data_IF_311503349251
#
_entry.id   IF_311503349251
#
_cell.length_a   1.000
_cell.length_b   1.000
_cell.length_c   1.000
_cell.angle_alpha   90.00
_cell.angle_beta   90.00
_cell.angle_gamma   90.00
#
_symmetry.space_group_name_H-M   'P 1'
#
loop_
_entity.id
_entity.type
_entity.pdbx_description
1 polymer ?
#
# COMPACT_ATOMS: atom_id res chain seq x y z
N UNK A 1 -4.35 10.42 -15.14
CA UNK A 1 -3.97 10.92 -14.00
C UNK A 1 -2.84 10.52 -13.33
N UNK A 2 -2.31 11.46 -12.41
CA UNK A 2 -0.76 11.25 -12.35
C UNK A 2 -1.16 10.47 -11.00
N UNK A 3 0.18 9.51 -10.94
CA UNK A 3 0.41 8.63 -9.76
C UNK A 3 1.82 8.63 -9.32
N UNK A 4 1.96 9.09 -7.88
CA UNK A 4 3.43 9.11 -7.49
C UNK A 4 3.66 7.84 -6.32
N UNK A 5 4.75 7.58 -6.26
CA UNK A 5 4.85 6.52 -5.12
C UNK A 5 4.64 6.94 -4.00
N UNK A 6 4.22 6.31 -2.58
CA UNK A 6 3.65 7.03 -0.97
C UNK A 6 1.83 7.32 -1.55
N UNK A 7 1.81 7.69 -2.68
CA UNK A 7 0.45 8.07 -2.65
C UNK A 7 -0.67 6.83 -2.35
N UNK A 8 -1.62 7.22 -1.48
CA UNK A 8 -2.40 6.51 -1.08
C UNK A 8 -4.18 6.63 -1.72
N UNK A 9 -4.68 5.83 -3.01
CA UNK A 9 -5.71 5.45 -4.05
C UNK A 9 -6.52 4.12 -2.85
N UNK A 10 -8.06 4.63 -2.80
CA UNK A 10 -9.20 3.32 -3.27
C UNK A 10 -8.94 2.69 -4.49
N UNK A 11 -8.74 1.21 -4.36
CA UNK A 11 -8.39 0.53 -5.62
C UNK A 11 -9.58 -0.80 -4.76
N UNK A 12 -9.86 -1.02 -6.26
CA UNK A 12 -11.06 -2.54 -6.09
C UNK A 12 -9.63 -3.88 -6.74
N UNK A 13 -9.71 -4.87 -5.69
CA UNK A 13 -8.32 -5.28 -5.90
C UNK A 13 -9.44 -6.71 -5.89
N UNK A 14 -10.59 -6.96 -6.00
CA UNK A 14 -11.59 -8.56 -6.17
C UNK A 14 -11.62 -8.71 -7.86
N UNK A 15 -11.90 -10.01 -8.50
CA UNK A 15 -11.64 -10.81 -7.55
C UNK A 15 -10.25 -11.08 -6.55
N UNK A 16 -10.40 -12.39 -5.75
CA UNK A 16 -9.11 -12.52 -4.87
C UNK A 16 -9.12 -14.18 -4.42
N UNK A 17 -8.14 -14.28 -4.17
CA UNK A 17 -8.39 -16.39 -3.51
C UNK A 17 -7.58 -16.29 -2.69
N UNK A 18 -8.80 -17.11 -1.24
CA UNK A 18 -8.77 -17.05 0.21
C UNK A 18 -7.75 -15.41 0.90
N UNK A 19 -6.65 -15.82 1.58
CA UNK A 19 -6.32 -14.94 2.54
C UNK A 19 -5.99 -13.31 1.95
N UNK A 20 -5.91 -13.44 0.84
CA UNK A 20 -5.52 -12.26 0.04
C UNK A 20 -6.42 -11.27 0.13
N UNK A 21 -6.01 -9.52 0.58
CA UNK A 21 -7.08 -9.13 0.34
C UNK A 21 -7.76 -8.30 -0.80
N UNK A 22 -9.02 -8.37 -0.53
CA UNK A 22 -9.74 -7.97 -1.43
C UNK A 22 -11.26 -7.19 -0.93
N UNK A 23 -12.04 -6.82 -2.24
CA UNK A 23 -12.97 -5.86 -1.94
C UNK A 23 -12.02 -4.22 -2.47
N UNK A 24 -12.55 -2.98 -2.07
CA UNK A 24 -12.46 -1.90 -2.57
C UNK A 24 -11.52 -1.48 -1.25
N UNK A 25 -10.42 -1.33 -1.31
CA UNK A 25 -9.95 -0.91 0.01
C UNK A 25 -8.42 0.31 -0.57
N UNK A 26 -8.14 0.94 -0.08
CA UNK A 26 -6.91 2.02 0.41
C UNK A 26 -6.16 0.90 -0.28
N UNK A 27 -4.76 1.64 -0.59
CA UNK A 27 -3.65 1.01 -1.10
C UNK A 27 -2.60 1.90 -1.51
N UNK A 28 -1.25 1.34 -1.02
CA UNK A 28 -0.48 2.48 -1.07
C UNK A 28 0.22 2.13 -2.10
N UNK A 29 0.82 3.43 -3.00
CA UNK A 29 1.32 3.12 -4.27
C UNK A 29 3.08 2.92 -3.85
N UNK A 30 3.78 1.63 -4.54
CA UNK A 30 4.90 1.63 -3.75
C UNK A 30 6.19 1.48 -4.95
N UNK A 31 5.46 1.13 -6.48
CA UNK A 31 5.86 1.20 -7.96
C UNK A 31 7.14 2.44 -7.38
N UNK A 32 8.15 2.46 -8.46
CA UNK A 32 8.72 3.63 -8.94
C UNK A 32 8.27 4.24 -9.46
N UNK A 33 8.57 5.97 -9.47
CA UNK A 33 7.79 7.04 -10.50
C UNK A 33 8.07 7.02 -12.05
N UNK A 34 9.13 6.14 -12.50
CA UNK A 34 8.93 5.90 -14.08
C UNK A 34 8.41 5.10 -13.88
N UNK A 35 7.61 4.02 -13.63
CA UNK A 35 6.72 3.05 -13.62
C UNK A 35 5.51 3.72 -13.73
N UNK A 36 5.46 4.34 -12.73
CA UNK A 36 3.74 4.74 -12.36
C UNK A 36 3.80 5.65 -13.60
N UNK A 37 4.81 6.30 -14.12
CA UNK A 37 4.27 7.44 -15.75
C UNK A 37 4.09 6.61 -16.51
N UNK A 38 4.67 5.42 -16.98
CA UNK A 38 4.82 4.65 -18.16
C UNK A 38 4.13 3.53 -18.27
N UNK A 39 3.92 2.95 -17.31
CA UNK A 39 3.35 1.51 -17.05
C UNK A 39 1.84 1.72 -17.31
N UNK A 40 1.09 0.72 -17.70
CA UNK A 40 -0.59 0.68 -17.99
C UNK A 40 -0.69 0.15 -16.13
N UNK A 41 0.07 -0.57 -15.48
CA UNK A 41 0.10 -1.25 -13.96
C UNK A 41 0.54 -0.07 -13.08
N UNK A 42 0.75 -0.39 -11.83
CA UNK A 42 0.98 -0.36 -10.53
C UNK A 42 1.59 -0.93 -9.29
N UNK A 43 2.55 -1.23 -9.27
CA UNK A 43 2.89 -1.84 -8.07
C UNK A 43 2.35 -1.14 -6.79
N UNK A 44 1.08 -1.87 -5.82
CA UNK A 44 0.82 -1.64 -4.60
C UNK A 44 0.44 -2.61 -3.25
N UNK A 45 0.42 -1.81 -2.25
CA UNK A 45 0.50 -2.73 -0.78
C UNK A 45 -0.58 -2.19 -0.79
N UNK A 46 -1.54 -3.32 0.04
CA UNK A 46 -2.61 -3.36 0.61
C UNK A 46 -2.76 -2.31 1.81
N UNK A 47 -4.11 -1.71 2.27
CA UNK A 47 -3.84 -1.11 3.50
C UNK A 47 -5.36 -1.78 4.49
N UNK A 48 -5.16 -1.87 6.04
CA UNK A 48 -6.56 -2.39 6.24
C UNK A 48 -6.40 -1.71 7.66
N UNK A 49 -7.91 -1.59 8.03
CA UNK A 49 -7.68 -0.65 9.58
C UNK A 49 -8.13 -1.56 10.24
N UNK A 50 -7.56 -3.49 9.84
CA UNK A 50 -7.54 -4.16 11.13
C UNK A 50 -6.00 -3.86 12.22
N UNK A 51 -6.33 -3.93 13.04
CA UNK A 51 -5.21 -3.34 14.06
C UNK A 51 -4.51 -5.38 14.53
N UNK A 52 -3.49 -5.63 14.57
CA UNK A 52 -2.88 -7.28 14.49
C UNK A 52 -2.56 -6.92 15.90
N UNK A 53 -2.66 -8.06 17.04
CA UNK A 53 -2.42 -8.81 18.22
C UNK A 53 -0.78 -8.89 18.22
N UNK A 54 -0.33 -9.45 17.04
CA UNK A 54 1.00 -9.91 16.75
C UNK A 54 1.28 -9.36 15.26
N UNK A 55 1.99 -8.16 15.26
CA UNK A 55 2.30 -7.74 14.05
C UNK A 55 3.10 -8.34 13.68
N UNK A 56 3.61 -8.10 12.22
CA UNK A 56 4.58 -8.63 11.70
C UNK A 56 5.52 -7.34 11.28
N UNK A 57 7.15 -8.09 11.00
CA UNK A 57 8.14 -6.88 10.79
C UNK A 57 7.50 -6.10 9.35
N UNK A 58 6.99 -6.77 8.37
CA UNK A 58 5.69 -5.69 7.47
C UNK A 58 4.57 -5.28 7.34
N UNK A 59 4.11 -5.23 8.34
CA UNK A 59 3.01 -4.57 9.38
C UNK A 59 3.42 -2.86 9.27
N UNK A 60 2.87 -2.10 8.67
CA UNK A 60 3.46 -0.45 9.04
C UNK A 60 2.33 -0.14 10.02
N UNK A 61 2.54 0.64 10.61
CA UNK A 61 1.38 1.06 11.10
C UNK A 61 1.29 2.69 10.91
N UNK A 62 0.10 3.32 10.23
CA UNK A 62 0.05 4.79 9.77
C UNK A 62 -1.42 5.42 10.40
N UNK A 63 -1.08 6.63 10.64
CA UNK A 63 -2.38 8.09 10.96
C UNK A 63 -3.11 8.24 9.90
N UNK A 64 -4.26 7.83 9.99
CA UNK A 64 -4.94 7.49 8.88
C UNK A 64 -4.99 9.47 8.47
N UNK A 65 -5.50 10.28 10.19
CA UNK A 65 -5.93 11.61 9.18
C UNK A 65 -4.32 12.43 8.37
N UNK A 66 -3.41 11.34 8.68
CA UNK A 66 -1.97 11.88 8.01
C UNK A 66 -2.20 11.54 6.48
N UNK A 67 -2.92 10.62 6.07
CA UNK A 67 -3.03 10.22 4.54
C UNK A 67 -4.61 10.15 3.89
N UNK A 68 -5.20 11.29 4.63
CA UNK A 68 -6.71 10.99 4.40
C UNK A 68 -7.85 9.82 4.35
N UNK A 69 -7.47 8.64 5.40
CA UNK A 69 -8.21 8.11 6.01
C UNK A 69 -9.05 8.23 6.71
N UNK A 70 -10.00 7.78 7.10
CA UNK A 70 -11.20 7.95 8.25
C UNK A 70 -10.80 6.91 9.30
N UNK A 71 -9.70 6.34 9.46
CA UNK A 71 -8.97 5.39 10.73
C UNK A 71 -8.12 5.19 10.72
N UNK A 72 -7.39 5.29 11.54
CA UNK A 72 -5.78 4.60 11.57
C UNK A 72 -5.30 3.31 10.97
N UNK A 73 -4.74 2.85 10.57
CA UNK A 73 -4.74 1.59 9.43
C UNK A 73 -3.56 0.85 9.94
N UNK A 74 -3.21 -0.13 9.06
CA UNK A 74 -1.68 -0.88 8.61
C UNK A 74 -1.60 -1.21 7.12
N UNK A 75 -0.35 -0.73 6.98
CA UNK A 75 0.26 -1.19 5.51
C UNK A 75 0.65 -2.89 5.62
N UNK A 76 0.38 -3.12 4.51
CA UNK A 76 0.60 -4.58 4.75
C UNK A 76 1.77 -5.01 3.49
N UNK A 77 2.88 -5.01 4.14
CA UNK A 77 3.74 -5.41 2.98
C UNK A 77 3.92 -7.34 2.78
N UNK A 78 3.40 -7.91 3.18
CA UNK A 78 2.86 -9.47 2.45
C UNK A 78 2.24 -8.82 1.81
N UNK A 79 1.01 -8.36 1.58
CA UNK A 79 -0.08 -8.38 0.14
C UNK A 79 0.48 -7.29 -0.53
N UNK A 80 1.43 -7.22 -1.40
CA UNK A 80 2.07 -6.50 -2.66
C UNK A 80 1.37 -6.89 -3.69
N UNK A 81 0.49 -6.59 -4.43
CA UNK A 81 0.51 -6.47 -5.89
C UNK A 81 0.86 -5.67 -7.02
N UNK A 82 0.57 -6.20 -8.27
CA UNK A 82 0.51 -5.14 -9.40
C UNK A 82 -1.42 -5.47 -9.72
N UNK A 83 -1.60 -4.17 -10.27
CA UNK A 83 -3.21 -3.95 -10.31
C UNK A 83 -2.73 -2.64 -11.47
N UNK A 84 -4.05 -2.95 -12.36
CA UNK A 84 -3.96 -2.36 -13.64
C UNK A 84 -4.61 -1.11 -13.12
N UNK A 85 -3.95 0.32 -13.98
CA UNK A 85 -4.55 1.72 -13.43
C UNK A 85 -5.88 1.89 -13.20
N UNK A 86 -6.65 0.88 -14.04
CA UNK A 86 -8.13 1.35 -13.85
C UNK A 86 -8.81 0.70 -12.63
N UNK A 87 -8.09 0.08 -11.85
CA UNK A 87 -8.61 -0.52 -10.59
C UNK A 87 -8.65 0.85 -9.58
N UNK A 88 -7.38 1.76 -9.75
CA UNK A 88 -7.84 2.85 -8.95
C UNK A 88 -8.63 3.55 -9.33
N UNK A 89 -9.20 4.47 -7.31
CA UNK A 89 -10.16 4.98 -8.10
C UNK A 89 -9.78 6.66 -6.88
N UNK A 90 -10.50 6.80 -6.16
CA UNK A 90 -9.89 8.26 -5.71
C UNK A 90 -8.66 8.05 -4.86
N UNK A 91 -7.78 9.34 -5.18
CA UNK A 91 -6.83 9.39 -4.15
C UNK A 91 -7.25 9.95 -3.08
N UNK A 92 -6.61 9.45 -1.94
CA UNK A 92 -7.12 10.01 -0.63
C UNK A 92 -6.08 11.02 0.12
N UNK A 93 -4.81 10.61 -0.30
CA UNK A 93 -3.76 11.59 0.15
C UNK A 93 -2.08 10.90 -0.01
N UNK A 94 -1.27 11.54 0.68
CA UNK A 94 -0.12 10.50 0.64
C UNK A 94 0.54 10.25 1.94
N UNK A 95 1.64 8.98 1.86
CA UNK A 95 2.68 9.00 3.34
C UNK A 95 3.37 9.88 3.41
N UNK A 96 3.79 10.44 4.84
CA UNK A 96 4.48 11.16 5.15
C UNK A 96 6.33 10.82 5.02
N UNK A 97 7.33 11.84 4.80
CA UNK A 97 8.46 10.99 4.50
C UNK A 97 8.78 9.49 5.63
N UNK A 98 8.57 9.89 6.87
CA UNK A 98 8.56 9.37 7.92
C UNK A 98 7.96 8.01 8.18
N UNK A 99 6.82 7.61 7.30
CA UNK A 99 6.08 6.96 7.10
C UNK A 99 6.79 5.42 5.83
N UNK A 100 6.91 6.38 4.88
CA UNK A 100 7.76 6.10 3.81
C UNK A 100 8.64 5.19 4.14
N UNK A 101 9.89 5.90 4.93
CA UNK A 101 10.91 5.59 5.02
C UNK A 101 10.55 3.78 5.82
N UNK A 102 9.56 3.68 6.81
CA UNK A 102 9.25 2.58 7.07
C UNK A 102 8.93 1.20 6.39
N UNK A 103 7.59 2.06 5.58
CA UNK A 103 7.19 1.12 4.35
C UNK A 103 8.78 0.35 3.01
N UNK A 104 9.61 1.33 3.23
CA UNK A 104 10.98 1.00 2.43
C UNK A 104 11.66 0.39 3.45
N UNK A 105 12.00 0.05 4.76
CA UNK A 105 12.66 -0.82 5.35
C UNK A 105 11.25 -2.46 5.18
N UNK A 106 10.09 -2.24 5.53
CA UNK A 106 8.78 -3.19 5.71
C UNK A 106 9.33 -3.97 4.01
N UNK A 107 9.44 -3.16 2.82
CA UNK A 107 9.91 -3.95 1.75
C UNK A 107 10.78 -4.46 1.64
N UNK A 108 11.93 -3.97 1.97
CA UNK A 108 13.49 -4.92 2.15
C UNK A 108 13.04 -6.20 2.72
N UNK A 109 12.26 -6.43 3.88
CA UNK A 109 12.17 -7.35 4.85
C UNK A 109 11.10 -8.72 3.95
N UNK A 110 9.83 -7.89 3.50
CA UNK A 110 9.13 -8.83 3.13
C UNK A 110 9.98 -9.04 1.39
N UNK A 111 10.38 -8.53 0.76
CA UNK A 111 11.21 -9.66 -0.27
C UNK A 111 12.46 -10.07 0.09
N UNK A 112 12.97 -10.30 1.48
CA UNK A 112 13.95 -11.13 1.50
C UNK A 112 15.60 -9.84 1.42
N UNK A 113 15.49 -8.80 0.87
CA UNK A 113 16.62 -8.12 0.96
C UNK A 113 17.36 -7.45 1.86
N UNK A 114 16.53 -7.57 3.23
CA UNK A 114 17.29 -7.54 4.67
C UNK A 114 16.48 -8.71 5.71
N UNK A 115 17.50 -8.42 6.93
CA UNK A 115 16.64 -9.71 7.93
C UNK A 115 16.23 -8.58 8.61
N UNK A 116 15.18 -9.24 9.13
CA UNK A 116 14.61 -8.90 10.75
C UNK A 116 15.07 -8.14 11.80
#
# INVERSE_FOLDING_TARGET
MEIKRGEVFYADLSPVVGSEQGGTRPVVIVQNDVGNRHSPTVIAAAITSKQYKNALPTHISIKGDSCGLAVDSVVLLEQIRTIDKQRLKEKTGCLDAEDLRKVNRGLNISFGLAEN
#
